data_IF_512692370099
#
_entry.id   IF_512692370099
#
_cell.length_a   1.000
_cell.length_b   1.000
_cell.length_c   1.000
_cell.angle_alpha   90.00
_cell.angle_beta   90.00
_cell.angle_gamma   90.00
#
_symmetry.space_group_name_H-M   'P 1'
#
loop_
_entity.id
_entity.type
_entity.pdbx_description
1 polymer ?
#
# COMPACT_ATOMS: atom_id res chain seq x y z
N UNK A 1 2.35 14.45 64.53
CA UNK A 1 0.98 15.25 64.18
C UNK A 1 1.03 15.52 62.85
N UNK A 2 -0.18 14.71 61.96
CA UNK A 2 -0.72 14.84 60.23
C UNK A 2 0.25 15.46 59.32
N UNK A 3 -0.13 14.61 58.17
CA UNK A 3 -0.41 14.23 56.97
C UNK A 3 0.12 13.94 55.82
N UNK A 4 -0.35 13.01 54.85
CA UNK A 4 -0.82 12.24 54.11
C UNK A 4 -1.50 13.66 52.95
N UNK A 5 -1.28 13.17 51.76
CA UNK A 5 -1.46 11.70 50.33
C UNK A 5 -1.58 12.51 49.45
N UNK A 6 -0.58 11.42 47.92
CA UNK A 6 -1.47 11.31 46.91
C UNK A 6 -1.87 12.59 46.60
N UNK A 7 -1.11 12.63 45.24
CA UNK A 7 -1.22 13.09 43.56
C UNK A 7 -0.94 12.51 42.56
N UNK A 8 -1.06 11.25 42.44
CA UNK A 8 -0.77 10.44 41.25
C UNK A 8 -2.18 9.56 41.29
N UNK A 9 -3.04 9.92 40.56
CA UNK A 9 -4.12 9.46 40.35
C UNK A 9 -5.86 10.50 39.23
N UNK A 10 -4.73 11.78 38.72
CA UNK A 10 -5.84 12.46 38.05
C UNK A 10 -5.69 12.91 36.65
N UNK A 11 -4.55 12.05 35.91
CA UNK A 11 -4.43 12.15 34.45
C UNK A 11 -5.17 11.05 33.94
N UNK A 12 -5.63 9.82 34.63
CA UNK A 12 -6.28 8.88 34.00
C UNK A 12 -7.97 8.53 34.22
N UNK A 13 -8.83 9.86 34.83
CA UNK A 13 -10.08 10.63 34.56
C UNK A 13 -10.39 10.91 33.39
N UNK A 14 -9.70 11.35 32.32
CA UNK A 14 -10.08 12.00 31.51
C UNK A 14 -10.55 11.42 30.28
N UNK A 15 -10.31 10.26 30.29
CA UNK A 15 -10.53 9.33 28.92
C UNK A 15 -11.66 8.40 28.88
N UNK A 16 -12.18 8.27 30.82
CA UNK A 16 -13.25 7.56 30.27
C UNK A 16 -14.32 8.45 30.84
N UNK A 17 -15.82 8.28 30.29
CA UNK A 17 -17.12 8.95 30.52
C UNK A 17 -17.02 10.27 29.72
N UNK A 18 -17.64 10.07 28.19
CA UNK A 18 -18.73 10.97 27.63
C UNK A 18 -18.93 10.16 26.46
N UNK A 19 -20.14 10.17 26.13
CA UNK A 19 -21.22 10.09 26.60
C UNK A 19 -21.67 8.80 25.85
N UNK A 20 -22.47 7.81 27.01
CA UNK A 20 -23.61 6.81 26.56
C UNK A 20 -25.01 7.82 26.97
N UNK A 21 -25.59 7.54 25.85
CA UNK A 21 -27.18 7.96 25.93
C UNK A 21 -27.88 6.90 24.84
N UNK A 22 -29.15 6.24 24.83
CA UNK A 22 -30.01 5.62 25.85
C UNK A 22 -30.50 4.35 25.38
N UNK A 23 -30.26 3.44 26.04
CA UNK A 23 -31.72 2.41 25.88
C UNK A 23 -32.53 2.11 25.86
N UNK A 24 -33.69 1.36 25.59
CA UNK A 24 -34.48 0.65 26.03
C UNK A 24 -36.03 0.19 24.90
N UNK A 25 -36.21 -1.31 24.48
CA UNK A 25 -37.24 -1.76 24.61
C UNK A 25 -37.21 -3.26 23.85
N UNK A 26 -37.35 -3.84 25.28
CA UNK A 26 -37.57 -5.36 25.32
C UNK A 26 -38.95 -5.64 25.57
N UNK A 27 -39.42 -6.91 25.20
CA UNK A 27 -41.12 -7.44 25.73
C UNK A 27 -42.05 -6.40 24.81
N UNK A 28 -43.23 -6.89 24.11
CA UNK A 28 -43.38 -8.40 24.25
C UNK A 28 -45.06 -8.63 23.70
N UNK A 29 -45.30 -9.54 22.73
CA UNK A 29 -46.60 -10.20 22.40
C UNK A 29 -47.39 -9.38 21.06
N UNK A 30 -48.89 -10.03 20.92
CA UNK A 30 -48.62 -10.85 19.87
C UNK A 30 -49.48 -10.60 18.45
N UNK A 31 -49.76 -10.94 17.36
CA UNK A 31 -50.61 -11.50 16.50
C UNK A 31 -50.49 -11.58 15.07
N UNK A 32 -50.21 -12.70 14.30
CA UNK A 32 -50.80 -12.89 12.85
C UNK A 32 -50.55 -12.17 12.01
N UNK A 33 -50.14 -12.87 10.85
CA UNK A 33 -50.37 -14.33 10.42
C UNK A 33 -49.38 -14.54 8.77
N UNK A 34 -49.24 -16.27 8.50
CA UNK A 34 -48.81 -16.24 7.07
C UNK A 34 -47.73 -15.98 6.60
N UNK A 35 -46.93 -17.02 6.14
CA UNK A 35 -46.98 -18.26 5.84
C UNK A 35 -45.47 -18.82 5.36
N UNK A 36 -44.66 -20.17 6.05
CA UNK A 36 -43.33 -20.43 5.20
C UNK A 36 -43.21 -21.82 4.27
N UNK A 37 -42.84 -21.26 2.74
CA UNK A 37 -42.36 -22.07 1.83
C UNK A 37 -41.17 -22.53 2.24
N UNK A 38 -40.65 -23.93 3.33
CA UNK A 38 -39.66 -24.53 3.11
C UNK A 38 -39.63 -25.54 1.87
N UNK A 39 -38.69 -24.98 0.88
CA UNK A 39 -38.24 -26.03 0.12
C UNK A 39 -37.58 -27.08 0.30
N UNK A 40 -38.24 -28.40 0.68
CA UNK A 40 -37.25 -29.74 1.05
C UNK A 40 -37.04 -30.29 -0.36
N UNK A 41 -35.99 -30.44 -0.49
CA UNK A 41 -35.37 -31.31 -1.71
C UNK A 41 -35.54 -33.06 -1.26
N UNK A 42 -36.04 -33.90 -1.71
CA UNK A 42 -36.11 -34.96 -1.32
C UNK A 42 -35.53 -35.76 -2.30
N UNK A 43 -34.59 -36.99 -2.05
CA UNK A 43 -34.00 -37.95 -2.58
C UNK A 43 -34.74 -38.09 -4.18
N UNK A 44 -35.96 -38.35 -4.03
CA UNK A 44 -36.87 -39.04 -5.44
C UNK A 44 -37.12 -37.79 -6.37
N UNK A 45 -36.47 -36.71 -6.12
CA UNK A 45 -36.59 -35.65 -7.25
C UNK A 45 -35.50 -35.94 -8.22
N UNK A 46 -34.40 -36.52 -8.14
CA UNK A 46 -32.86 -36.19 -8.66
C UNK A 46 -33.06 -37.37 -10.23
N UNK A 47 -33.92 -38.37 -10.37
CA UNK A 47 -33.95 -39.22 -11.23
C UNK A 47 -34.83 -38.97 -12.08
N UNK A 48 -35.43 -37.73 -12.28
CA UNK A 48 -36.60 -37.09 -13.32
C UNK A 48 -35.72 -36.26 -14.11
N UNK A 49 -34.75 -35.79 -13.92
CA UNK A 49 -33.70 -34.44 -14.64
C UNK A 49 -32.32 -35.06 -15.15
N UNK A 50 -32.50 -36.55 -15.55
CA UNK A 50 -31.19 -37.29 -16.37
C UNK A 50 -31.75 -38.24 -17.93
N UNK A 51 -33.00 -37.13 -17.92
CA UNK A 51 -32.97 -37.69 -19.56
C UNK A 51 -33.84 -36.08 -20.55
N UNK A 52 -32.30 -35.53 -20.83
CA UNK A 52 -32.30 -34.59 -22.20
C UNK A 52 -30.86 -34.34 -22.02
N UNK A 53 -30.10 -35.46 -23.14
CA UNK A 53 -28.92 -34.43 -23.39
C UNK A 53 -29.32 -34.21 -25.24
N UNK A 54 -28.85 -32.85 -25.34
CA UNK A 54 -28.54 -32.56 -26.63
C UNK A 54 -27.56 -32.43 -27.44
N UNK A 55 -27.09 -33.53 -28.40
CA UNK A 55 -25.77 -34.13 -28.78
C UNK A 55 -25.28 -32.92 -29.46
N UNK A 56 -23.67 -32.36 -29.19
CA UNK A 56 -23.16 -31.50 -29.75
C UNK A 56 -23.19 -30.25 -30.16
N UNK A 57 -22.72 -29.03 -29.78
CA UNK A 57 -22.67 -27.86 -31.15
C UNK A 57 -21.21 -27.54 -30.46
N UNK A 58 -20.64 -27.24 -31.48
CA UNK A 58 -18.92 -26.47 -31.66
C UNK A 58 -18.96 -25.73 -30.83
N UNK A 59 -18.21 -25.64 -30.34
CA UNK A 59 -17.11 -24.22 -29.34
C UNK A 59 -16.33 -23.59 -31.09
N UNK A 60 -16.85 -22.50 -31.27
CA UNK A 60 -16.67 -21.66 -32.18
C UNK A 60 -15.96 -20.57 -30.68
N UNK A 61 -14.57 -20.67 -30.75
CA UNK A 61 -13.96 -19.74 -30.30
C UNK A 61 -13.89 -18.36 -30.70
N UNK A 62 -14.31 -17.52 -30.38
CA UNK A 62 -14.55 -16.02 -30.50
C UNK A 62 -14.56 -15.55 -29.21
N UNK A 63 -13.74 -15.53 -28.12
CA UNK A 63 -14.19 -14.81 -26.87
C UNK A 63 -12.84 -13.66 -27.41
N UNK A 64 -13.68 -12.44 -27.66
CA UNK A 64 -13.44 -11.25 -27.45
C UNK A 64 -12.70 -10.96 -25.96
N UNK A 65 -11.33 -10.16 -25.88
CA UNK A 65 -10.93 -9.94 -24.65
C UNK A 65 -11.96 -9.26 -23.95
N UNK A 66 -12.09 -9.52 -23.11
CA UNK A 66 -13.49 -8.63 -22.04
C UNK A 66 -12.47 -7.86 -21.30
N UNK A 67 -12.34 -6.52 -21.15
CA UNK A 67 -11.65 -5.60 -20.42
C UNK A 67 -11.66 -5.94 -19.25
N UNK A 68 -10.55 -6.86 -18.30
CA UNK A 68 -10.40 -6.90 -16.98
C UNK A 68 -10.61 -5.92 -16.00
N UNK A 69 -11.93 -6.71 -15.04
CA UNK A 69 -12.02 -5.70 -14.13
C UNK A 69 -11.04 -5.23 -13.40
N UNK A 70 -11.06 -4.36 -12.67
CA UNK A 70 -9.79 -3.71 -11.58
C UNK A 70 -9.73 -4.63 -10.99
N UNK A 71 -9.03 -5.32 -10.93
CA UNK A 71 -8.51 -6.52 -9.29
C UNK A 71 -8.35 -5.17 -8.46
N UNK A 72 -9.21 -5.81 -7.11
CA UNK A 72 -9.42 -4.91 -5.82
C UNK A 72 -7.83 -4.24 -5.47
N UNK A 73 -7.81 -2.96 -6.43
CA UNK A 73 -6.83 -1.69 -6.06
C UNK A 73 -6.97 -1.28 -4.96
N UNK A 74 -5.93 -0.77 -4.23
CA UNK A 74 -5.78 0.08 -3.42
C UNK A 74 -7.05 1.36 -3.36
N UNK A 75 -7.94 0.74 -2.79
CA UNK A 75 -8.98 1.98 -2.36
C UNK A 75 -8.97 3.18 -2.23
N UNK A 76 -8.71 4.05 -3.31
CA UNK A 76 -8.18 5.81 -3.25
C UNK A 76 -9.16 6.46 -3.79
N UNK A 77 -9.95 7.49 -3.24
CA UNK A 77 -10.68 8.40 -3.59
C UNK A 77 -10.31 9.31 -4.76
N UNK A 78 -8.54 9.38 -5.09
CA UNK A 78 -8.07 10.35 -5.92
C UNK A 78 -7.84 8.90 -7.04
N UNK A 79 -7.78 7.36 -7.39
CA UNK A 79 -7.73 6.32 -8.19
C UNK A 79 -7.32 7.30 -9.38
N UNK A 80 -8.18 7.53 -10.02
CA UNK A 80 -8.59 8.11 -11.49
C UNK A 80 -7.43 9.26 -11.58
N UNK A 81 -7.12 10.56 -10.84
CA UNK A 81 -6.41 11.42 -10.96
C UNK A 81 -4.87 10.71 -11.16
N UNK A 82 -4.94 9.62 -9.86
CA UNK A 82 -3.37 9.18 -9.65
C UNK A 82 -3.28 8.32 -10.99
N UNK A 83 -4.15 7.96 -11.71
CA UNK A 83 -3.91 6.63 -12.53
C UNK A 83 -3.33 7.42 -13.97
N UNK A 84 -4.24 8.88 -14.12
CA UNK A 84 -3.61 9.16 -15.33
C UNK A 84 -2.82 9.92 -15.23
N UNK A 85 -2.40 10.71 -13.96
CA UNK A 85 -0.96 11.04 -13.77
C UNK A 85 0.16 9.78 -14.27
N UNK A 86 -0.09 8.47 -13.34
CA UNK A 86 0.88 7.64 -13.65
C UNK A 86 1.39 7.47 -15.21
N UNK A 87 -0.03 7.14 -16.24
CA UNK A 87 0.03 6.81 -16.93
C UNK A 87 0.62 8.20 -18.47
N UNK A 88 0.82 9.42 -18.32
CA UNK A 88 1.66 10.25 -18.60
C UNK A 88 2.63 10.49 -18.37
N UNK A 89 3.30 9.73 -17.79
CA UNK A 89 4.53 9.36 -17.11
C UNK A 89 5.05 8.22 -17.43
N UNK A 90 4.26 7.26 -17.99
CA UNK A 90 4.68 5.72 -18.13
C UNK A 90 5.08 5.02 -17.38
N UNK A 91 4.16 5.48 -15.91
CA UNK A 91 4.67 4.91 -14.58
C UNK A 91 4.01 3.85 -14.43
N UNK A 92 3.67 2.62 -13.38
CA UNK A 92 2.37 1.80 -13.72
C UNK A 92 1.31 2.58 -12.21
N UNK A 93 0.43 2.47 -12.72
CA UNK A 93 -1.18 3.11 -11.82
C UNK A 93 -0.58 3.03 -10.50
N UNK A 94 -0.61 1.75 -10.12
CA UNK A 94 -0.22 0.77 -8.78
C UNK A 94 0.50 1.05 -8.04
N UNK A 95 1.69 1.66 -8.63
CA UNK A 95 2.90 2.31 -7.95
C UNK A 95 2.65 3.78 -7.28
N UNK A 96 1.91 4.54 -8.19
CA UNK A 96 1.82 5.60 -7.90
C UNK A 96 0.36 5.61 -6.91
N UNK A 97 -0.07 4.74 -6.89
CA UNK A 97 -1.48 4.55 -5.86
C UNK A 97 -1.22 3.83 -4.75
N UNK A 98 -0.29 3.08 -4.74
CA UNK A 98 0.86 2.43 -3.49
C UNK A 98 1.20 3.70 -2.96
N UNK A 99 2.41 4.46 -3.71
CA UNK A 99 3.25 5.55 -2.93
C UNK A 99 1.75 6.58 -1.92
N UNK A 100 0.96 6.79 -3.15
CA UNK A 100 -0.44 7.83 -2.27
C UNK A 100 -0.92 7.20 -1.01
N UNK A 101 -1.23 6.04 -1.07
CA UNK A 101 -1.58 5.19 0.02
C UNK A 101 -0.37 5.35 1.22
N UNK A 102 0.61 5.41 1.00
CA UNK A 102 1.84 5.02 1.84
C UNK A 102 1.83 6.05 2.65
N UNK A 103 2.09 7.45 1.83
CA UNK A 103 1.69 8.56 2.74
C UNK A 103 1.31 9.25 3.60
N UNK A 104 0.06 9.11 3.07
CA UNK A 104 -1.24 9.25 3.87
C UNK A 104 -2.64 8.43 3.77
N UNK A 105 -2.46 7.73 3.45
CA UNK A 105 -3.35 6.47 3.27
C UNK A 105 -5.06 6.40 2.31
N UNK A 106 -4.05 7.22 1.30
CA UNK A 106 -5.06 8.22 0.46
C UNK A 106 -6.29 9.10 0.89
N UNK A 107 -5.95 9.70 2.07
CA UNK A 107 -6.93 10.62 2.52
C UNK A 107 -6.50 12.34 2.06
N UNK A 108 -7.56 13.02 1.58
CA UNK A 108 -7.47 14.21 1.24
C UNK A 108 -7.47 15.12 2.86
N UNK A 109 -7.00 15.59 3.66
CA UNK A 109 -6.94 17.03 4.47
C UNK A 109 -5.62 17.41 3.88
N UNK A 110 -5.14 18.78 4.18
CA UNK A 110 -3.94 19.67 4.26
C UNK A 110 -3.38 19.32 5.49
N UNK A 111 -2.16 18.17 5.10
CA UNK A 111 -1.81 17.13 5.79
C UNK A 111 -0.25 17.97 5.33
N UNK A 112 0.38 17.95 6.65
CA UNK A 112 1.70 18.60 6.43
C UNK A 112 2.70 17.78 8.18
N UNK A 113 3.74 17.25 7.23
CA UNK A 113 4.01 16.49 7.93
C UNK A 113 5.21 17.07 9.35
N UNK A 114 5.76 16.65 10.38
CA UNK A 114 6.93 17.35 11.51
C UNK A 114 7.90 17.76 10.68
N UNK A 115 8.09 17.01 9.55
CA UNK A 115 9.18 17.57 9.25
C UNK A 115 9.05 18.39 7.78
N UNK A 116 7.82 18.91 7.58
CA UNK A 116 7.17 19.73 6.28
C UNK A 116 6.96 18.91 5.09
N UNK A 117 6.65 18.07 4.97
CA UNK A 117 5.82 17.28 3.26
C UNK A 117 5.08 17.84 3.36
N UNK A 118 4.17 18.46 2.41
CA UNK A 118 2.88 18.75 2.06
C UNK A 118 2.01 17.82 1.20
N UNK A 119 0.91 17.74 1.90
CA UNK A 119 -0.39 17.42 0.56
C UNK A 119 -0.39 15.94 0.72
N UNK A 120 -1.36 15.25 -1.03
CA UNK A 120 -1.85 14.13 -0.59
C UNK A 120 -0.19 13.21 -0.80
N UNK A 121 0.69 13.29 -1.60
CA UNK A 121 1.95 12.48 -1.71
C UNK A 121 3.12 12.72 -0.76
N UNK A 122 2.68 13.95 0.13
CA UNK A 122 3.97 14.21 1.10
C UNK A 122 5.05 14.65 0.51
N UNK A 123 5.26 15.74 -0.61
CA UNK A 123 6.22 16.44 -1.44
C UNK A 123 6.93 17.17 -0.03
N UNK A 124 8.21 17.09 0.29
CA UNK A 124 8.61 18.43 0.63
C UNK A 124 8.83 19.59 -0.05
N UNK A 125 8.86 20.50 0.23
CA UNK A 125 8.75 22.17 -0.24
C UNK A 125 9.51 22.24 -1.34
N UNK A 126 10.84 22.01 -1.33
CA UNK A 126 11.64 22.34 -1.98
C UNK A 126 11.62 21.16 -3.08
N UNK A 127 11.11 19.86 -3.39
CA UNK A 127 10.70 18.93 -4.17
C UNK A 127 9.45 19.17 -5.25
N UNK A 128 8.42 19.79 -4.43
CA UNK A 128 7.31 20.37 -4.81
C UNK A 128 7.55 21.49 -5.87
N UNK A 129 8.65 22.77 -5.48
CA UNK A 129 9.16 23.60 -6.40
C UNK A 129 9.79 23.09 -7.59
N UNK A 130 10.48 22.12 -7.21
CA UNK A 130 11.47 21.55 -8.33
C UNK A 130 10.73 21.03 -9.20
N UNK A 131 9.73 20.29 -9.21
CA UNK A 131 8.46 19.57 -10.22
C UNK A 131 7.66 20.55 -10.34
N UNK A 132 7.68 21.89 -10.05
CA UNK A 132 6.45 22.38 -10.81
C UNK A 132 5.22 22.68 -9.95
N UNK A 133 5.02 22.28 -8.56
CA UNK A 133 3.62 22.69 -7.53
C UNK A 133 4.48 23.89 -7.28
N UNK A 134 3.71 24.83 -7.56
CA UNK A 134 3.59 26.76 -6.81
C UNK A 134 3.05 26.08 -5.72
N UNK A 135 1.95 25.54 -5.76
CA UNK A 135 1.00 25.35 -4.42
C UNK A 135 0.78 24.02 -4.17
N UNK A 136 1.92 23.03 -3.54
CA UNK A 136 1.77 21.81 -3.09
C UNK A 136 0.32 21.79 -1.84
N UNK A 137 -0.30 22.37 -1.48
CA UNK A 137 -1.86 22.36 -1.54
C UNK A 137 -2.63 21.96 -2.12
N UNK A 138 -2.95 22.21 -3.20
CA UNK A 138 -3.81 21.97 -4.86
C UNK A 138 -3.23 20.73 -5.07
N UNK A 139 -4.22 19.40 -4.86
CA UNK A 139 -4.41 18.23 -4.98
C UNK A 139 -4.14 18.03 -6.40
N UNK A 140 -4.32 18.52 -7.12
CA UNK A 140 -3.89 18.43 -8.44
C UNK A 140 -1.85 18.60 -8.90
N UNK A 141 -2.09 19.78 -8.67
CA UNK A 141 -0.67 20.10 -8.77
C UNK A 141 0.09 19.10 -7.56
N UNK A 142 -0.18 18.34 -6.31
CA UNK A 142 0.35 17.75 -5.81
C UNK A 142 0.68 16.57 -6.25
N UNK A 143 -0.28 15.78 -7.10
CA UNK A 143 -0.54 14.88 -7.84
C UNK A 143 0.32 14.48 -8.84
N UNK A 144 0.71 15.43 -9.81
CA UNK A 144 1.43 15.99 -10.76
C UNK A 144 3.06 16.49 -10.59
N UNK A 145 3.38 17.09 -9.71
CA UNK A 145 4.44 17.15 -9.23
C UNK A 145 5.14 15.80 -8.32
N UNK A 146 4.42 15.45 -7.63
CA UNK A 146 4.60 13.90 -7.30
C UNK A 146 5.08 12.54 -7.88
N UNK A 147 4.28 12.57 -9.34
CA UNK A 147 4.33 11.74 -9.91
C UNK A 147 5.75 12.14 -11.18
N UNK A 148 5.95 13.50 -11.47
CA UNK A 148 6.86 13.79 -12.23
C UNK A 148 8.10 13.35 -11.16
N UNK A 149 8.25 13.79 -9.81
CA UNK A 149 9.31 13.14 -9.20
C UNK A 149 9.71 11.96 -9.06
N UNK A 150 8.52 10.72 -8.96
CA UNK A 150 8.67 9.44 -9.07
C UNK A 150 9.04 9.09 -10.77
N UNK A 151 8.95 10.09 -11.58
CA UNK A 151 9.12 9.33 -12.81
C UNK A 151 10.46 9.31 -13.44
N UNK A 152 11.04 10.90 -12.63
CA UNK A 152 12.50 11.15 -12.85
C UNK A 152 13.49 9.98 -11.58
N UNK A 153 13.19 9.63 -10.69
CA UNK A 153 13.87 8.98 -9.66
C UNK A 153 13.87 7.41 -10.80
N UNK A 154 12.38 7.03 -11.06
CA UNK A 154 12.73 5.61 -11.76
C UNK A 154 13.83 5.93 -13.26
N UNK A 155 13.37 6.50 -13.91
CA UNK A 155 14.72 7.24 -14.76
C UNK A 155 16.21 7.17 -14.45
N UNK A 156 15.96 7.79 -13.30
CA UNK A 156 17.86 7.72 -12.46
C UNK A 156 18.06 6.33 -11.82
N UNK A 157 17.07 5.43 -11.32
CA UNK A 157 17.76 4.14 -11.14
C UNK A 157 17.01 3.07 -11.75
N UNK A 158 16.83 3.65 -12.92
CA UNK A 158 16.69 2.42 -14.10
C UNK A 158 15.70 1.68 -13.49
N UNK A 159 14.22 1.99 -13.43
CA UNK A 159 13.46 1.09 -12.53
C UNK A 159 13.45 0.49 -11.75
N UNK A 160 14.52 0.20 -11.20
CA UNK A 160 14.71 -0.34 -9.75
C UNK A 160 13.78 -0.06 -8.44
N UNK A 161 12.69 -0.57 -8.83
CA UNK A 161 11.44 0.32 -7.78
C UNK A 161 11.80 0.29 -6.23
N UNK A 162 12.68 -0.69 -5.87
CA UNK A 162 13.21 -0.88 -4.04
C UNK A 162 14.32 0.94 -4.11
N UNK A 163 15.25 1.34 -5.10
CA UNK A 163 15.68 2.70 -4.96
C UNK A 163 14.67 3.80 -5.49
N UNK A 164 13.87 3.45 -6.44
CA UNK A 164 12.83 4.68 -6.17
C UNK A 164 12.41 4.90 -5.43
N UNK A 165 11.69 4.08 -4.40
CA UNK A 165 10.42 4.54 -3.47
C UNK A 165 11.92 4.61 -1.93
N UNK A 166 12.85 4.30 -2.44
CA UNK A 166 14.03 4.78 -0.64
C UNK A 166 14.29 6.17 -1.08
N UNK A 167 14.75 6.49 -2.21
CA UNK A 167 15.01 7.66 -2.99
C UNK A 167 13.74 8.72 -3.02
N UNK A 168 12.46 8.72 -2.64
CA UNK A 168 11.39 8.98 -2.95
C UNK A 168 11.07 9.46 -1.28
N UNK A 169 11.11 8.41 -0.09
CA UNK A 169 11.52 8.76 1.10
C UNK A 169 12.83 9.15 1.08
N UNK A 170 13.17 9.08 1.14
CA UNK A 170 15.10 9.67 2.57
C UNK A 170 15.78 10.43 1.52
N UNK A 171 15.09 10.72 -0.05
CA UNK A 171 16.17 11.47 -1.03
C UNK A 171 17.04 10.73 -1.86
N UNK A 172 17.41 11.30 -2.62
CA UNK A 172 18.14 10.46 -3.96
C UNK A 172 19.43 10.41 -3.39
N UNK A 173 19.75 11.34 -2.33
CA UNK A 173 21.20 11.89 -2.46
C UNK A 173 21.67 11.08 -0.96
N UNK A 174 21.18 10.41 -0.48
CA UNK A 174 20.47 9.30 0.57
C UNK A 174 21.27 7.63 0.04
N UNK A 175 20.38 7.75 -1.04
CA UNK A 175 20.24 6.25 -1.84
C UNK A 175 21.55 6.27 -2.69
N UNK A 176 22.53 7.27 -3.52
CA UNK A 176 23.21 7.67 -3.82
C UNK A 176 24.60 7.53 -2.93
N UNK A 177 24.68 7.79 -1.52
CA UNK A 177 25.82 7.78 -0.70
C UNK A 177 25.91 6.21 0.03
N UNK A 178 24.71 5.77 0.00
CA UNK A 178 24.88 4.38 0.57
C UNK A 178 24.95 3.06 -0.65
N UNK A 179 24.70 3.53 -1.74
CA UNK A 179 24.94 2.57 -3.63
C UNK A 179 23.16 1.78 -2.99
N UNK A 180 22.66 2.27 -2.39
CA UNK A 180 21.14 0.75 -2.22
C UNK A 180 20.04 1.69 -0.93
N UNK A 181 19.23 0.73 -0.78
CA UNK A 181 18.28 1.20 -0.10
C UNK A 181 19.31 1.76 1.76
N UNK A 182 19.17 2.94 2.24
CA UNK A 182 20.01 3.30 2.98
C UNK A 182 19.43 2.50 4.39
N UNK A 183 20.30 2.53 5.63
CA UNK A 183 19.99 1.85 6.63
C UNK A 183 19.29 2.50 7.53
N UNK A 184 18.24 3.34 6.80
CA UNK A 184 17.70 3.95 7.67
C UNK A 184 16.01 2.96 7.97
N UNK A 185 15.81 2.94 9.03
CA UNK A 185 14.30 1.89 9.56
C UNK A 185 12.87 2.71 9.11
N UNK A 186 12.88 3.71 9.27
CA UNK A 186 11.75 4.32 8.35
C UNK A 186 11.61 3.75 6.91
N UNK A 187 12.58 3.96 6.17
CA UNK A 187 12.85 4.28 4.87
C UNK A 187 12.66 2.45 4.29
N UNK A 188 13.33 1.45 5.38
CA UNK A 188 13.12 0.15 5.34
C UNK A 188 12.20 -0.55 4.74
N UNK A 189 11.12 0.02 6.32
CA UNK A 189 9.81 -0.07 6.47
C UNK A 189 8.87 0.22 5.35
N UNK A 190 8.70 1.84 4.82
CA UNK A 190 8.64 2.40 4.14
C UNK A 190 8.66 1.69 2.60
N UNK A 191 9.57 0.81 2.19
CA UNK A 191 9.65 0.16 0.96
C UNK A 191 9.36 -0.94 1.03
N UNK A 192 9.29 -1.75 1.89
CA UNK A 192 9.07 -3.17 2.27
C UNK A 192 7.67 -2.87 2.45
N UNK A 193 6.80 -2.30 2.85
CA UNK A 193 5.04 -2.27 3.05
C UNK A 193 4.90 -1.79 1.54
N UNK A 194 5.17 -1.06 0.23
CA UNK A 194 4.52 -0.55 -0.69
C UNK A 194 5.04 -1.42 -1.45
N UNK A 195 6.18 -2.47 -1.57
CA UNK A 195 6.71 -3.78 -2.51
C UNK A 195 5.37 -5.11 -2.24
N UNK A 196 4.93 -5.24 -0.73
CA UNK A 196 4.02 -6.08 -0.31
C UNK A 196 2.88 -5.54 -0.39
N UNK A 197 2.87 -3.77 -0.95
CA UNK A 197 1.32 -4.03 -1.52
C UNK A 197 1.38 -4.14 -3.16
N UNK A 198 2.13 -3.78 -4.06
CA UNK A 198 2.33 -4.25 -5.28
C UNK A 198 1.76 -5.33 -5.50
N UNK A 199 2.45 -6.28 -4.60
CA UNK A 199 2.72 -7.97 -5.23
C UNK A 199 1.39 -8.52 -4.99
N UNK A 200 0.25 -7.93 -4.24
CA UNK A 200 -0.69 -8.44 -3.74
C UNK A 200 -1.72 -7.76 -4.87
N UNK A 201 -1.88 -6.15 -5.25
CA UNK A 201 -1.93 -6.20 -6.44
C UNK A 201 -2.69 -6.38 -7.65
N UNK A 202 -1.15 -6.54 -7.71
CA UNK A 202 -0.80 -7.54 -9.48
C UNK A 202 0.23 -8.63 -9.40
N UNK A 203 0.26 -9.54 -8.94
CA UNK A 203 1.17 -10.69 -8.85
C UNK A 203 2.58 -10.88 -10.31
N UNK A 204 1.40 -10.62 -11.28
CA UNK A 204 2.07 -10.60 -12.69
C UNK A 204 2.42 -9.46 -13.44
N UNK A 205 2.17 -8.47 -12.78
CA UNK A 205 2.70 -6.85 -13.26
C UNK A 205 4.00 -7.19 -13.41
N UNK A 206 5.12 -6.17 -14.38
CA UNK A 206 6.35 -5.71 -14.10
C UNK A 206 6.96 -5.21 -12.76
N UNK A 207 6.31 -4.23 -12.53
CA UNK A 207 6.47 -3.36 -11.08
C UNK A 207 6.93 -4.75 -9.93
N UNK A 208 5.78 -5.68 -9.75
CA UNK A 208 6.42 -6.49 -9.09
C UNK A 208 7.23 -7.68 -8.96
N UNK A 209 7.52 -8.01 -10.49
CA UNK A 209 8.35 -8.67 -11.12
C UNK A 209 10.21 -7.76 -11.55
N UNK A 210 10.03 -6.56 -11.10
CA UNK A 210 11.53 -5.86 -10.28
C UNK A 210 11.42 -6.63 -9.20
N UNK A 211 11.94 -7.70 -9.60
CA UNK A 211 12.04 -8.67 -8.38
C UNK A 211 13.22 -8.00 -7.44
N UNK A 212 13.52 -8.12 -6.51
CA UNK A 212 13.96 -8.80 -5.00
C UNK A 212 15.21 -9.36 -5.93
N UNK A 213 16.13 -8.96 -6.69
CA UNK A 213 17.57 -8.93 -6.33
C UNK A 213 17.88 -9.04 -4.84
N UNK A 214 18.40 -9.54 -4.49
CA UNK A 214 18.58 -9.91 -2.83
C UNK A 214 19.10 -8.88 -1.89
N UNK A 215 18.36 -7.82 -1.91
CA UNK A 215 18.65 -6.77 -0.86
C UNK A 215 19.02 -6.94 0.75
N UNK A 216 19.25 -8.87 1.04
CA UNK A 216 19.88 -8.91 1.91
C UNK A 216 20.64 -10.44 1.37
N UNK A 217 21.70 -10.56 1.70
CA UNK A 217 23.01 -11.51 1.96
C UNK A 217 24.33 -10.67 1.37
N UNK A 218 24.52 -10.10 2.20
CA UNK A 218 26.15 -9.94 2.90
C UNK A 218 26.36 -11.05 3.92
N UNK A 219 26.54 -12.73 3.21
CA UNK A 219 27.70 -13.02 3.80
C UNK A 219 28.26 -13.05 3.92
N UNK A 220 29.12 -12.47 5.00
CA UNK A 220 30.28 -11.95 5.44
C UNK A 220 30.95 -13.46 6.09
N UNK A 221 30.89 -14.58 5.12
CA UNK A 221 31.47 -15.97 5.37
C UNK A 221 33.10 -15.70 5.55
N UNK A 222 32.92 -15.83 6.72
CA UNK A 222 34.75 -16.40 7.43
C UNK A 222 35.54 -17.04 5.91
N UNK A 223 36.59 -15.88 5.94
CA UNK A 223 38.02 -16.29 5.25
C UNK A 223 39.07 -16.00 6.50
N UNK A 224 38.74 -16.55 7.60
CA UNK A 224 39.75 -16.98 8.49
C UNK A 224 40.70 -17.98 7.94
N UNK A 225 42.41 -17.32 7.94
CA UNK A 225 43.69 -18.00 8.48
C UNK A 225 43.99 -18.65 6.94
N UNK A 226 44.92 -17.65 6.33
CA UNK A 226 45.84 -18.01 6.38
C UNK A 226 47.21 -17.43 6.38
N UNK A 227 47.94 -17.82 8.04
CA UNK A 227 48.61 -17.45 8.29
C UNK A 227 50.56 -17.58 7.70
N UNK A 228 51.14 -17.00 7.92
CA UNK A 228 52.59 -16.72 6.95
C UNK A 228 53.29 -15.50 7.10
N UNK A 229 54.03 -15.91 8.27
CA UNK A 229 55.01 -15.12 8.89
C UNK A 229 56.03 -14.87 8.19
N UNK A 230 56.85 -13.22 8.29
CA UNK A 230 57.62 -12.92 7.77
C UNK A 230 59.19 -13.67 7.98
N UNK A 231 60.27 -13.70 6.88
CA UNK A 231 61.39 -14.01 6.84
C UNK A 231 62.49 -12.85 6.97
N UNK A 232 63.23 -12.68 7.98
CA UNK A 232 64.22 -11.91 8.20
C UNK A 232 65.39 -11.78 6.67
N UNK A 233 66.25 -10.60 6.75
CA UNK A 233 67.27 -10.97 6.44
C UNK A 233 67.98 -10.65 5.01
N UNK A 234 68.34 -9.75 4.40
CA UNK A 234 69.66 -9.50 4.24
C UNK A 234 70.02 -8.22 3.76
#
# INVERSE_FOLDING_TARGET
MVGATATVSLLWDMLARSALFIACVLFGSPAARAEPDAFVFTLEDLESQMLDLPEGRAVTDEQEPTPQSPSPALACPFGDALTDAARRRGLAPELVIAVADAETRCRHARQRSPKGAIGLMQLMPATARRFGARDPWNIDQNIAAATDYLAWLDARYRGDTALVLAAYNAGEGAVDRYKGVPPYPETRAYVRRILGSLERSDPSSDVARARIAPVFVTDVADDEAAAGEPADGE
#
